data_IF_154926806502
#
_entry.id   IF_154926806502
#
_cell.length_a   1.000
_cell.length_b   1.000
_cell.length_c   1.000
_cell.angle_alpha   90.00
_cell.angle_beta   90.00
_cell.angle_gamma   90.00
#
_symmetry.space_group_name_H-M   'P 1'
#
loop_
_entity.id
_entity.type
_entity.pdbx_description
1 polymer ?
#
# COMPACT_ATOMS: atom_id res chain seq x y z
N UNK A 1 -1.55 -5.84 -24.94
CA UNK A 1 -1.85 -4.80 -23.93
C UNK A 1 -2.79 -3.87 -24.05
N UNK A 2 -4.05 -3.56 -23.16
CA UNK A 2 -4.64 -2.77 -23.41
C UNK A 2 -4.66 -1.44 -22.20
N UNK A 3 -4.98 -0.34 -22.38
CA UNK A 3 -5.30 0.57 -21.21
C UNK A 3 -5.80 -0.60 -20.30
N UNK A 4 -7.06 -1.18 -20.31
CA UNK A 4 -7.48 -2.15 -19.01
C UNK A 4 -6.54 -2.77 -18.34
N UNK A 5 -5.57 -2.81 -18.90
CA UNK A 5 -4.28 -3.81 -18.17
C UNK A 5 -3.70 -2.86 -17.19
N UNK A 6 -2.82 -1.36 -17.52
CA UNK A 6 -2.96 -0.64 -16.34
C UNK A 6 -3.65 -0.48 -15.85
N UNK A 7 -5.02 -0.64 -15.07
CA UNK A 7 -5.73 -0.58 -14.04
C UNK A 7 -6.11 -1.73 -13.21
N UNK A 8 -5.85 -3.19 -14.04
CA UNK A 8 -5.86 -3.94 -13.52
C UNK A 8 -4.53 -4.29 -12.91
N UNK A 9 -3.35 -4.04 -13.34
CA UNK A 9 -1.89 -3.74 -12.81
C UNK A 9 -2.27 -2.79 -11.35
N UNK A 10 -2.57 -2.12 -11.53
CA UNK A 10 -2.52 -0.99 -10.58
C UNK A 10 -3.57 -2.01 -9.12
N UNK A 11 -4.53 -2.43 -9.42
CA UNK A 11 -5.71 -3.12 -8.12
C UNK A 11 -5.01 -4.21 -7.74
N UNK A 12 -4.34 -4.44 -8.64
CA UNK A 12 -3.88 -6.00 -8.24
C UNK A 12 -2.57 -6.37 -7.38
N UNK A 13 -1.44 -5.05 -8.07
CA UNK A 13 -0.36 -5.05 -7.72
C UNK A 13 0.24 -4.21 -6.37
N UNK A 14 -1.12 -3.26 -6.33
CA UNK A 14 -0.97 -1.75 -6.01
C UNK A 14 0.59 -1.67 -6.29
N UNK A 15 0.38 -1.09 -7.46
CA UNK A 15 2.14 -0.19 -8.05
C UNK A 15 2.03 0.31 -9.40
N UNK A 16 2.39 1.33 -9.69
CA UNK A 16 2.27 2.12 -10.89
C UNK A 16 3.70 2.03 -11.58
N UNK A 17 3.56 0.86 -12.47
CA UNK A 17 5.27 0.27 -12.51
C UNK A 17 6.07 -0.25 -11.93
N UNK A 18 5.76 -0.53 -10.49
CA UNK A 18 6.83 -0.76 -9.63
C UNK A 18 7.17 0.03 -8.54
N UNK A 19 6.12 1.23 -9.33
CA UNK A 19 6.03 2.22 -7.98
C UNK A 19 5.23 2.33 -7.04
N UNK A 20 5.30 2.68 -5.84
CA UNK A 20 4.15 2.04 -4.87
C UNK A 20 4.11 3.48 -3.52
N UNK A 21 3.51 3.11 -2.72
CA UNK A 21 4.05 4.31 -1.04
C UNK A 21 5.37 4.51 -0.25
N UNK A 22 5.93 3.69 -0.71
CA UNK A 22 7.40 3.49 -0.30
C UNK A 22 8.50 4.48 -1.23
N UNK A 23 7.94 4.55 -2.52
CA UNK A 23 8.56 5.20 -3.47
C UNK A 23 8.91 7.16 -2.89
N UNK A 24 10.26 7.67 -3.36
CA UNK A 24 10.68 8.38 -3.17
C UNK A 24 10.74 9.24 -4.68
N UNK A 25 10.73 10.89 -4.38
CA UNK A 25 10.64 11.44 -5.60
C UNK A 25 11.49 11.26 -6.61
N UNK A 26 12.79 11.22 -6.32
CA UNK A 26 13.64 10.26 -7.38
C UNK A 26 13.81 9.52 -7.77
N UNK A 27 12.80 8.21 -7.15
CA UNK A 27 12.52 7.01 -7.74
C UNK A 27 11.36 7.19 -9.07
N UNK A 28 10.20 8.04 -8.41
CA UNK A 28 9.15 8.10 -9.50
C UNK A 28 9.41 8.79 -10.56
N UNK A 29 10.37 10.21 -10.47
CA UNK A 29 10.91 10.88 -11.68
C UNK A 29 11.54 9.80 -12.19
N UNK A 30 13.16 8.83 -11.87
CA UNK A 30 13.86 7.68 -12.61
C UNK A 30 12.91 7.25 -13.79
N UNK A 31 11.55 6.55 -12.72
CA UNK A 31 10.65 5.89 -13.74
C UNK A 31 9.60 6.00 -14.90
N UNK A 32 8.99 7.16 -14.00
CA UNK A 32 8.25 7.64 -14.98
C UNK A 32 8.67 8.99 -16.31
N UNK A 33 10.09 9.18 -15.74
CA UNK A 33 10.23 10.41 -16.22
C UNK A 33 10.30 12.14 -15.51
N UNK A 34 10.66 12.84 -16.36
CA UNK A 34 10.53 14.17 -15.40
C UNK A 34 9.06 14.99 -15.33
N UNK A 35 8.20 14.23 -14.35
CA UNK A 35 6.98 14.88 -14.45
C UNK A 35 6.93 16.18 -14.81
N UNK A 36 5.32 16.62 -14.71
CA UNK A 36 5.27 18.28 -14.48
C UNK A 36 4.87 18.05 -12.90
N UNK A 37 6.12 18.46 -12.22
CA UNK A 37 5.89 18.71 -10.56
C UNK A 37 5.08 19.58 -10.63
N UNK A 38 3.92 19.53 -10.04
CA UNK A 38 2.50 20.54 -10.10
C UNK A 38 2.62 21.20 -9.21
N UNK A 39 2.55 21.47 -7.83
CA UNK A 39 3.97 22.28 -6.89
C UNK A 39 3.60 21.87 -5.75
N UNK A 40 4.39 22.47 -5.34
CA UNK A 40 5.04 22.65 -3.54
C UNK A 40 3.73 23.64 -3.32
N UNK A 41 2.53 23.20 -2.05
CA UNK A 41 2.21 24.22 -1.06
C UNK A 41 2.07 23.73 0.08
N UNK A 42 1.84 24.64 1.20
CA UNK A 42 1.07 24.66 2.61
C UNK A 42 0.23 24.18 2.83
N UNK A 43 -0.36 23.20 3.55
CA UNK A 43 -1.26 23.24 3.80
C UNK A 43 -2.15 23.85 4.59
N UNK A 44 -3.29 24.25 4.50
CA UNK A 44 -3.84 24.92 5.53
C UNK A 44 -4.23 25.39 7.09
N UNK A 45 -4.10 23.50 7.35
CA UNK A 45 -4.94 23.59 8.51
C UNK A 45 -3.93 22.58 9.27
N UNK A 46 -2.63 21.91 9.07
CA UNK A 46 -1.79 21.10 9.40
C UNK A 46 -0.47 21.85 9.27
N UNK A 47 0.02 23.38 8.47
CA UNK A 47 1.20 23.57 8.28
C UNK A 47 2.13 22.68 7.83
N UNK A 48 1.55 21.35 6.71
CA UNK A 48 2.64 20.43 6.60
C UNK A 48 2.79 21.20 5.25
N UNK A 49 4.11 20.90 4.61
CA UNK A 49 4.32 20.67 2.81
C UNK A 49 3.64 19.88 2.22
N UNK A 50 2.99 19.86 1.04
CA UNK A 50 2.73 18.52 0.14
C UNK A 50 3.20 19.25 -0.92
N UNK A 51 3.63 17.87 -2.10
CA UNK A 51 4.17 18.03 -3.47
C UNK A 51 3.60 16.86 -4.49
N UNK A 52 2.96 17.41 -5.65
CA UNK A 52 2.96 16.40 -6.14
C UNK A 52 2.99 16.56 -7.38
N UNK A 53 3.42 15.30 -8.01
CA UNK A 53 3.76 14.47 -9.56
C UNK A 53 2.77 13.94 -10.47
N UNK A 54 2.13 14.91 -11.34
CA UNK A 54 1.00 14.58 -11.93
C UNK A 54 0.82 14.65 -13.41
N UNK A 55 0.28 13.36 -14.24
CA UNK A 55 0.42 13.39 -15.58
C UNK A 55 -0.99 13.43 -16.25
N UNK A 56 -1.75 14.03 -15.04
CA UNK A 56 -3.53 13.94 -15.76
C UNK A 56 -3.86 12.22 -16.22
N UNK A 57 -3.15 11.29 -15.71
CA UNK A 57 -3.49 10.16 -15.32
C UNK A 57 -3.58 9.33 -13.97
N UNK A 58 -1.81 9.57 -13.74
CA UNK A 58 -0.83 8.58 -12.32
C UNK A 58 -1.00 9.97 -11.79
N UNK A 59 -1.18 9.70 -10.29
CA UNK A 59 -0.50 10.86 -9.43
C UNK A 59 0.43 10.41 -8.22
N UNK A 60 1.17 11.14 -7.85
CA UNK A 60 2.11 10.82 -6.67
C UNK A 60 1.96 11.95 -5.42
N UNK A 61 1.57 12.05 -4.56
CA UNK A 61 1.35 13.27 -3.43
C UNK A 61 2.25 12.82 -2.32
N UNK A 62 3.13 13.78 -2.10
CA UNK A 62 3.90 13.70 -0.93
C UNK A 62 3.77 14.93 0.05
N UNK A 63 3.24 14.39 1.40
CA UNK A 63 3.55 15.29 2.36
C UNK A 63 4.89 15.35 3.14
N UNK A 64 4.97 16.24 3.75
CA UNK A 64 5.82 16.34 5.09
C UNK A 64 5.50 17.48 6.28
N UNK A 65 5.21 17.26 7.60
CA UNK A 65 4.74 17.83 8.35
C UNK A 65 6.31 18.11 9.10
N UNK A 66 6.15 19.70 9.65
CA UNK A 66 7.60 20.10 10.98
C UNK A 66 7.32 18.97 12.01
N UNK A 67 7.91 18.64 12.79
CA UNK A 67 9.47 19.00 12.73
C UNK A 67 10.64 17.76 11.93
N UNK A 68 9.43 16.63 11.18
CA UNK A 68 10.08 15.93 10.72
C UNK A 68 11.27 16.38 9.03
N UNK A 69 10.38 16.69 8.56
CA UNK A 69 11.25 17.62 7.86
C UNK A 69 11.53 16.39 6.33
N UNK A 70 10.86 14.88 6.43
CA UNK A 70 10.89 14.22 5.57
C UNK A 70 9.44 14.10 4.84
N UNK A 71 9.84 13.99 3.41
CA UNK A 71 8.75 13.61 2.60
C UNK A 71 8.33 12.22 2.61
N UNK A 72 7.01 12.25 2.94
CA UNK A 72 6.24 10.51 2.63
C UNK A 72 5.28 10.44 2.12
N UNK A 73 5.04 9.31 1.00
CA UNK A 73 3.95 9.41 -0.12
C UNK A 73 2.41 9.51 0.52
N UNK A 74 1.87 10.68 0.93
CA UNK A 74 0.36 10.37 1.32
C UNK A 74 -0.72 9.78 0.47
N UNK A 75 -0.23 9.53 -0.92
CA UNK A 75 -1.33 9.09 -1.75
C UNK A 75 -0.34 8.61 -3.21
N UNK A 76 -1.46 7.55 -3.87
CA UNK A 76 -0.72 7.39 -5.27
C UNK A 76 -1.92 6.78 -5.55
N UNK A 77 -2.01 6.86 -7.38
CA UNK A 77 -2.97 6.24 -8.18
C UNK A 77 -3.20 6.66 -9.46
N UNK A 78 -4.68 6.42 -9.65
CA UNK A 78 -5.13 6.82 -11.11
C UNK A 78 -6.30 7.02 -11.46
N UNK A 79 -6.38 8.28 -12.17
CA UNK A 79 -7.74 9.06 -12.41
C UNK A 79 -8.45 8.45 -13.36
N UNK A 80 -9.13 7.42 -14.11
CA UNK A 80 -9.53 6.87 -14.96
C UNK A 80 -10.38 7.84 -15.99
N UNK A 81 -11.46 9.07 -14.93
CA UNK A 81 -12.01 9.71 -15.43
C UNK A 81 -11.18 11.20 -16.11
N UNK A 82 -10.06 11.30 -16.19
CA UNK A 82 -8.71 12.18 -16.67
C UNK A 82 -8.12 11.34 -17.98
N UNK A 83 -8.77 9.68 -18.53
CA UNK A 83 -8.07 9.31 -19.15
C UNK A 83 -7.84 9.97 -21.21
N UNK A 84 -8.81 10.77 -20.97
CA UNK A 84 -9.32 11.35 -22.44
C UNK A 84 -7.60 12.47 -22.90
N UNK A 85 -7.05 12.79 -21.33
CA UNK A 85 -6.20 13.84 -21.52
C UNK A 85 -4.87 13.39 -22.05
N UNK A 86 -4.49 14.55 -22.83
CA UNK A 86 -3.25 14.17 -23.81
C UNK A 86 -2.00 13.99 -23.00
N UNK A 87 -1.65 14.12 -21.78
CA UNK A 87 0.07 14.69 -21.56
C UNK A 87 0.40 13.19 -20.55
N UNK A 88 0.13 12.07 -20.69
CA UNK A 88 0.25 10.93 -20.04
C UNK A 88 1.85 10.46 -19.94
N UNK A 89 2.74 9.93 -19.12
CA UNK A 89 3.99 9.74 -18.66
C UNK A 89 4.55 8.65 -19.96
N UNK A 90 5.27 9.03 -20.72
CA UNK A 90 5.55 8.86 -21.79
C UNK A 90 5.72 6.97 -21.01
N UNK A 91 6.87 6.30 -20.47
CA UNK A 91 6.79 5.16 -19.36
C UNK A 91 5.45 4.57 -19.30
N UNK A 92 3.92 4.56 -19.05
CA UNK A 92 3.17 4.27 -18.74
C UNK A 92 2.58 3.90 -20.47
N UNK A 93 2.58 5.03 -21.45
CA UNK A 93 2.69 4.57 -23.19
C UNK A 93 3.61 3.17 -23.58
N UNK A 94 4.94 3.87 -23.19
CA UNK A 94 5.98 3.06 -23.75
C UNK A 94 5.59 1.20 -23.63
N UNK A 95 4.81 1.16 -22.30
CA UNK A 95 4.77 -0.20 -21.82
C UNK A 95 3.13 -0.55 -21.52
N UNK A 96 2.24 0.39 -21.44
CA UNK A 96 1.14 -0.50 -21.80
C UNK A 96 0.01 -0.08 -22.95
N UNK A 97 0.72 0.73 -23.74
CA UNK A 97 -0.10 1.20 -25.30
C UNK A 97 -0.50 2.67 -24.76
N UNK A 98 -1.25 3.32 -25.70
CA UNK A 98 -1.81 4.75 -25.49
C UNK A 98 -3.23 4.02 -24.93
N UNK A 99 -3.37 4.97 -24.02
CA UNK A 99 -4.77 4.74 -23.60
C UNK A 99 -5.48 5.67 -24.64
N UNK A 100 -6.42 4.67 -24.84
CA UNK A 100 -7.80 5.07 -26.47
C UNK A 100 -8.98 5.33 -25.63
N UNK A 101 -9.71 4.61 -24.18
CA UNK A 101 -10.64 4.61 -23.67
C UNK A 101 -10.84 5.96 -23.52
N UNK A 102 -12.61 6.26 -23.14
CA UNK A 102 -12.82 7.73 -22.69
C UNK A 102 -13.24 7.66 -20.98
N UNK A 103 -13.83 5.90 -20.95
CA UNK A 103 -14.16 6.07 -19.82
C UNK A 103 -13.61 4.10 -19.30
N UNK A 104 -13.76 4.19 -18.12
CA UNK A 104 -13.46 3.14 -17.23
C UNK A 104 -14.65 2.35 -16.69
N UNK A 105 -15.40 1.33 -17.21
CA UNK A 105 -16.62 0.62 -16.82
C UNK A 105 -16.61 0.10 -15.66
N UNK A 106 -16.69 0.05 -14.33
CA UNK A 106 -16.62 -1.17 -13.26
C UNK A 106 -17.03 -2.37 -13.39
N UNK A 107 -17.81 -2.77 -14.34
CA UNK A 107 -18.24 -4.09 -14.44
C UNK A 107 -16.86 -5.34 -15.53
N UNK A 108 -16.34 -4.03 -16.67
CA UNK A 108 -15.39 -4.43 -17.00
C UNK A 108 -14.15 -4.59 -16.08
N UNK A 109 -13.42 -3.67 -15.69
CA UNK A 109 -12.81 -3.85 -14.64
C UNK A 109 -12.50 -4.90 -13.27
N UNK A 110 -14.03 -5.16 -12.91
CA UNK A 110 -13.94 -5.97 -12.06
C UNK A 110 -14.52 -7.70 -12.62
N UNK A 111 -14.38 -7.54 -13.80
CA UNK A 111 -14.75 -9.04 -14.97
C UNK A 111 -12.85 -9.57 -14.92
N UNK A 112 -11.91 -8.56 -15.02
CA UNK A 112 -10.85 -9.08 -15.55
C UNK A 112 -10.07 -8.76 -14.43
N UNK A 113 -10.36 -7.95 -12.93
CA UNK A 113 -9.68 -8.23 -11.80
C UNK A 113 -10.09 -9.74 -11.54
N UNK A 114 -11.29 -10.37 -11.51
CA UNK A 114 -11.51 -11.99 -11.17
C UNK A 114 -10.63 -12.53 -11.84
N UNK A 115 -10.55 -12.09 -13.31
CA UNK A 115 -9.49 -13.33 -14.31
C UNK A 115 -8.24 -13.32 -13.83
N UNK A 116 -7.96 -12.49 -13.09
CA UNK A 116 -6.82 -12.30 -12.63
C UNK A 116 -6.17 -13.31 -10.79
N UNK A 117 -7.68 -13.62 -10.19
CA UNK A 117 -7.62 -14.74 -9.14
C UNK A 117 -7.70 -13.37 -8.00
N UNK A 118 -8.12 -12.10 -8.29
CA UNK A 118 -8.64 -11.26 -7.03
C UNK A 118 -9.93 -10.86 -7.31
N UNK A 119 -10.90 -10.19 -6.45
CA UNK A 119 -11.76 -9.79 -5.86
C UNK A 119 -11.79 -8.15 -5.38
N UNK A 120 -13.16 -7.48 -5.76
CA UNK A 120 -13.49 -6.49 -5.40
C UNK A 120 -14.87 -6.36 -4.71
N UNK A 121 -14.69 -6.14 -3.22
CA UNK A 121 -15.64 -5.79 -2.08
C UNK A 121 -16.27 -4.25 -2.28
N UNK A 122 -17.30 -4.32 -1.56
CA UNK A 122 -18.08 -3.15 -1.15
C UNK A 122 -17.18 -2.14 -0.15
N UNK A 123 -16.76 -1.31 0.10
CA UNK A 123 -16.36 -0.95 1.55
C UNK A 123 -17.68 0.16 1.58
N UNK A 124 -17.91 1.10 0.99
CA UNK A 124 -19.29 2.18 1.09
C UNK A 124 -19.86 2.27 -0.09
N UNK A 125 -21.17 3.02 0.20
CA UNK A 125 -22.10 3.28 -0.30
C UNK A 125 -22.88 4.85 -0.28
N UNK A 126 -22.72 5.82 -0.47
CA UNK A 126 -23.35 6.84 -0.51
C UNK A 126 -23.45 7.84 -2.15
N UNK A 127 -25.14 8.58 -1.33
CA UNK A 127 -25.48 9.20 -2.45
C UNK A 127 -25.22 10.87 -1.88
N UNK A 128 -24.90 11.46 -2.87
CA UNK A 128 -24.97 12.72 -2.95
C UNK A 128 -25.86 13.43 -3.39
N UNK A 129 -26.63 14.04 -2.56
CA UNK A 129 -27.64 15.12 -3.00
C UNK A 129 -28.82 14.34 -3.67
N UNK A 130 -29.31 13.66 -3.67
CA UNK A 130 -30.18 12.62 -4.08
C UNK A 130 -30.18 12.42 -5.95
N UNK A 131 -28.72 12.65 -6.36
CA UNK A 131 -28.73 12.94 -8.03
C UNK A 131 -27.64 11.82 -8.53
N UNK A 132 -26.43 11.39 -7.72
CA UNK A 132 -25.60 10.58 -7.93
C UNK A 132 -25.15 9.71 -6.69
N UNK A 133 -25.18 8.38 -7.08
CA UNK A 133 -24.69 7.20 -6.74
C UNK A 133 -23.58 7.29 -6.80
N UNK A 134 -22.85 6.85 -5.82
CA UNK A 134 -21.47 6.69 -5.43
C UNK A 134 -21.29 5.53 -4.70
N UNK A 135 -20.48 4.53 -4.94
CA UNK A 135 -19.75 3.66 -4.09
C UNK A 135 -18.15 3.53 -4.27
N UNK A 136 -17.49 3.02 -3.16
CA UNK A 136 -15.97 3.05 -3.21
C UNK A 136 -15.85 1.41 -2.75
N UNK A 137 -15.38 0.78 -4.07
CA UNK A 137 -14.26 -0.49 -3.64
C UNK A 137 -13.20 -0.78 -3.46
N UNK A 138 -12.72 -1.66 -3.01
CA UNK A 138 -11.44 -2.06 -2.47
C UNK A 138 -11.07 -3.71 -2.86
N UNK A 139 -9.89 -3.87 -3.24
CA UNK A 139 -8.75 -5.29 -2.97
C UNK A 139 -8.82 -5.47 -1.61
N UNK A 140 -8.95 -6.56 -1.21
CA UNK A 140 -8.69 -6.58 0.21
C UNK A 140 -7.41 -6.85 0.46
N UNK A 141 -6.71 -7.99 -0.56
CA UNK A 141 -5.22 -8.07 -0.19
C UNK A 141 -4.39 -6.76 -0.65
N UNK A 142 -4.10 -6.05 -1.55
CA UNK A 142 -3.71 -5.11 -2.01
C UNK A 142 -3.87 -3.31 -1.45
N UNK A 143 -5.55 -3.33 -0.41
CA UNK A 143 -5.39 -2.67 -0.10
C UNK A 143 -5.72 -1.12 -1.02
N UNK A 144 -5.96 -1.44 -2.19
CA UNK A 144 -5.78 -0.71 -3.32
C UNK A 144 -7.67 -0.34 -3.22
N UNK A 145 -8.12 0.93 -3.52
CA UNK A 145 -9.71 1.34 -3.42
C UNK A 145 -9.71 1.84 -4.87
N UNK A 146 -10.91 2.13 -5.43
CA UNK A 146 -11.88 2.62 -6.40
C UNK A 146 -12.96 3.01 -6.13
N UNK A 147 -13.24 4.36 -6.30
CA UNK A 147 -15.08 5.14 -6.58
C UNK A 147 -15.32 4.76 -7.91
N UNK A 148 -16.57 4.82 -7.81
CA UNK A 148 -17.62 4.52 -9.02
C UNK A 148 -18.28 5.54 -8.68
N UNK A 149 -18.80 6.13 -10.03
CA UNK A 149 -19.67 7.28 -9.82
C UNK A 149 -20.99 6.91 -10.83
N UNK A 150 -22.05 7.02 -10.63
CA UNK A 150 -23.34 6.53 -11.69
C UNK A 150 -23.55 8.23 -11.62
N UNK A 151 -23.41 8.34 -12.91
CA UNK A 151 -24.60 10.49 -13.31
C UNK A 151 -25.46 9.62 -13.33
N UNK A 152 -27.13 10.51 -13.02
CA UNK A 152 -28.35 9.93 -13.46
C UNK A 152 -28.50 10.61 -15.24
N UNK A 153 -27.16 11.07 -16.11
CA UNK A 153 -27.59 11.38 -17.75
C UNK A 153 -26.16 10.17 -18.25
N UNK A 154 -25.73 9.67 -17.81
CA UNK A 154 -25.10 8.65 -18.17
C UNK A 154 -25.96 7.43 -18.69
N UNK A 155 -25.75 6.67 -19.71
CA UNK A 155 -25.95 5.22 -19.69
C UNK A 155 -25.62 4.40 -19.08
N UNK A 156 -24.24 4.35 -18.93
CA UNK A 156 -23.93 3.37 -18.18
C UNK A 156 -23.79 3.39 -15.95
N UNK A 157 -24.38 2.69 -15.85
CA UNK A 157 -24.03 2.38 -14.25
C UNK A 157 -22.39 2.42 -14.02
N UNK A 158 -21.89 2.71 -13.20
CA UNK A 158 -19.99 2.14 -12.54
C UNK A 158 -19.18 2.78 -13.15
N UNK A 159 -19.09 4.06 -13.70
CA UNK A 159 -17.92 4.27 -14.52
C UNK A 159 -16.93 4.93 -13.24
N UNK A 160 -15.58 4.37 -13.50
CA UNK A 160 -14.53 4.18 -12.54
C UNK A 160 -14.26 5.56 -12.75
N UNK A 161 -13.97 6.80 -11.47
CA UNK A 161 -13.99 8.22 -11.53
C UNK A 161 -12.17 8.22 -10.96
N UNK A 162 -11.90 7.26 -9.96
CA UNK A 162 -10.43 7.21 -9.26
C UNK A 162 -10.44 5.64 -8.67
N UNK A 163 -8.68 5.43 -8.95
CA UNK A 163 -8.52 4.41 -8.44
C UNK A 163 -7.04 4.97 -7.01
N UNK A 164 -7.31 5.08 -6.29
CA UNK A 164 -6.59 5.26 -5.09
C UNK A 164 -6.00 4.80 -4.06
N UNK A 165 -4.69 4.65 -3.40
CA UNK A 165 -4.44 4.23 -2.02
C UNK A 165 -4.06 5.02 -1.46
N UNK A 166 -4.17 5.47 -0.13
CA UNK A 166 -3.22 6.35 0.43
C UNK A 166 -2.25 5.49 1.44
N UNK A 167 -1.17 6.48 1.72
CA UNK A 167 -0.61 5.67 3.11
C UNK A 167 -1.25 4.85 4.07
N UNK A 168 -1.12 3.74 4.10
CA UNK A 168 -1.85 3.68 5.14
C UNK A 168 -1.22 2.55 6.15
N UNK A 169 -1.09 3.26 7.23
CA UNK A 169 -0.32 2.12 8.17
C UNK A 169 -0.95 1.35 7.96
N UNK A 170 -0.26 -0.11 8.62
CA UNK A 170 -0.90 -1.43 8.56
C UNK A 170 -2.54 -1.14 9.52
N UNK A 171 -2.19 -0.28 10.53
CA UNK A 171 -3.80 0.20 10.92
C UNK A 171 -4.61 0.54 10.35
N UNK A 172 -4.51 1.81 9.73
CA UNK A 172 -4.77 2.51 8.64
C UNK A 172 -5.28 1.23 7.59
N UNK A 173 -5.20 0.36 7.07
CA UNK A 173 -5.50 -0.92 6.30
C UNK A 173 -6.49 -1.58 6.62
N UNK A 174 -6.29 -1.31 7.83
CA UNK A 174 -7.32 -2.32 8.77
C UNK A 174 -8.54 -1.08 8.71
N UNK A 175 -8.92 0.42 9.02
CA UNK A 175 -9.82 1.20 9.13
C UNK A 175 -10.63 1.48 7.84
N UNK A 176 -10.22 0.77 7.07
CA UNK A 176 -11.65 0.88 5.59
C UNK A 176 -12.46 -0.40 5.70
N UNK A 177 -12.95 -1.16 7.02
CA UNK A 177 -13.88 -2.18 6.75
C UNK A 177 -14.91 -1.97 7.82
N UNK A 178 -14.88 -1.20 7.85
CA UNK A 178 -16.27 0.04 8.94
C UNK A 178 -17.73 -0.05 8.36
N UNK A 179 -18.69 -0.65 8.61
CA UNK A 179 -20.20 -0.26 8.43
C UNK A 179 -19.87 0.83 9.97
N UNK A 180 -20.00 2.11 9.65
CA UNK A 180 -19.07 3.36 10.47
C UNK A 180 -19.78 3.87 11.93
N UNK A 181 -21.03 2.99 12.03
CA UNK A 181 -21.57 3.58 13.32
C UNK A 181 -21.33 2.98 14.77
N UNK A 182 -21.63 1.46 14.50
CA UNK A 182 -21.94 0.66 15.75
C UNK A 182 -20.63 -0.11 16.04
N UNK A 183 -19.73 -0.74 15.46
CA UNK A 183 -18.79 -1.26 15.69
C UNK A 183 -17.21 -0.08 16.49
N UNK A 184 -17.63 0.97 15.56
CA UNK A 184 -16.39 2.09 15.66
C UNK A 184 -16.25 2.31 17.13
N UNK A 185 -17.83 2.95 17.83
CA UNK A 185 -18.15 3.52 19.12
C UNK A 185 -17.66 2.41 20.16
N UNK A 186 -18.39 0.87 19.81
CA UNK A 186 -17.88 -0.28 20.45
C UNK A 186 -16.51 -0.25 20.78
N UNK A 187 -15.64 -0.12 19.86
CA UNK A 187 -13.85 -0.16 20.04
C UNK A 187 -13.26 1.08 20.30
N UNK A 188 -13.84 2.22 20.49
CA UNK A 188 -13.58 3.70 20.52
C UNK A 188 -13.93 3.22 22.14
N UNK A 189 -14.64 2.84 22.96
CA UNK A 189 -15.49 2.37 24.28
C UNK A 189 -13.97 1.21 25.12
N UNK A 190 -13.81 0.25 23.87
CA UNK A 190 -12.26 -0.25 24.44
C UNK A 190 -11.11 -0.13 24.54
N UNK A 191 -10.89 1.26 23.67
CA UNK A 191 -9.64 1.74 23.74
C UNK A 191 -9.79 2.96 25.09
N UNK A 192 -10.30 3.27 25.08
CA UNK A 192 -10.54 4.18 26.35
C UNK A 192 -10.73 3.14 27.78
N UNK A 193 -11.06 2.20 27.66
CA UNK A 193 -11.26 1.32 29.34
C UNK A 193 -9.45 0.39 28.75
N UNK A 194 -8.84 0.36 28.04
CA UNK A 194 -7.55 -0.08 27.85
C UNK A 194 -6.44 1.67 28.35
N UNK A 195 -6.95 2.15 28.01
CA UNK A 195 -6.15 3.37 28.53
C UNK A 195 -6.23 3.45 29.76
N UNK A 196 -7.63 3.65 30.45
CA UNK A 196 -7.63 4.05 32.11
C UNK A 196 -6.99 2.75 32.32
N UNK A 197 -7.12 1.21 32.60
CA UNK A 197 -6.31 0.16 32.71
C UNK A 197 -4.86 0.50 33.12
N UNK A 198 -3.98 0.73 32.22
CA UNK A 198 -2.67 1.39 32.26
C UNK A 198 -1.37 0.06 32.46
N UNK A 199 -2.29 -1.48 32.46
CA UNK A 199 -1.68 -2.99 31.74
C UNK A 199 -2.56 -3.31 30.87
N UNK A 200 -1.73 -3.04 29.64
CA UNK A 200 -2.26 -3.77 28.29
C UNK A 200 -2.52 -5.53 28.60
N UNK A 201 -1.30 -5.99 28.82
CA UNK A 201 -1.56 -7.76 29.27
C UNK A 201 -2.63 -7.90 30.07
N UNK A 202 -2.77 -6.99 31.22
CA UNK A 202 -3.70 -7.91 32.11
C UNK A 202 -5.04 -7.45 31.28
N UNK A 203 -5.00 -6.93 30.50
CA UNK A 203 -6.36 -6.00 30.07
C UNK A 203 -7.01 -7.10 28.96
N UNK A 204 -6.03 -7.22 28.14
CA UNK A 204 -6.04 -8.43 27.14
C UNK A 204 -6.30 -9.81 27.50
N UNK A 205 -6.47 -10.12 28.79
CA UNK A 205 -6.45 -11.55 29.34
C UNK A 205 -7.73 -11.53 29.70
N UNK A 206 -8.46 -10.54 29.81
CA UNK A 206 -10.05 -9.92 30.38
C UNK A 206 -11.00 -10.50 29.27
N UNK A 207 -10.08 -9.42 28.24
CA UNK A 207 -11.36 -9.11 26.90
C UNK A 207 -11.05 -9.57 25.94
N UNK A 208 -9.87 -10.11 25.88
CA UNK A 208 -9.76 -10.49 24.35
C UNK A 208 -10.77 -11.69 23.95
N UNK A 209 -11.45 -11.88 22.80
CA UNK A 209 -12.14 -12.81 22.74
C UNK A 209 -11.67 -14.27 22.41
N UNK A 210 -12.03 -15.37 22.67
CA UNK A 210 -11.58 -16.75 22.32
C UNK A 210 -12.38 -17.70 20.98
N UNK A 211 -13.08 -16.70 20.66
CA UNK A 211 -13.42 -17.55 19.57
C UNK A 211 -12.97 -17.10 17.93
N UNK A 212 -13.79 -17.18 16.97
CA UNK A 212 -13.13 -17.15 15.47
C UNK A 212 -12.81 -15.56 14.89
N UNK A 213 -13.46 -14.83 15.60
CA UNK A 213 -13.35 -13.38 15.72
C UNK A 213 -12.46 -12.91 15.97
N UNK A 214 -11.16 -12.88 16.45
CA UNK A 214 -10.27 -12.53 17.57
C UNK A 214 -8.94 -12.21 16.57
N UNK A 215 -9.37 -12.23 15.36
CA UNK A 215 -8.07 -11.37 14.34
C UNK A 215 -9.05 -10.07 13.98
N UNK A 216 -10.37 -10.28 14.15
CA UNK A 216 -11.02 -9.17 13.43
C UNK A 216 -11.12 -8.41 14.66
N UNK A 217 -11.61 -8.87 16.22
CA UNK A 217 -11.56 -8.19 17.03
C UNK A 217 -10.19 -7.14 17.43
N UNK A 218 -8.81 -7.66 16.89
CA UNK A 218 -7.48 -7.38 17.24
C UNK A 218 -7.65 -6.03 16.10
N UNK A 219 -7.68 -6.56 14.77
CA UNK A 219 -7.86 -5.77 14.14
C UNK A 219 -8.67 -4.19 14.26
N UNK A 220 -9.78 -4.40 14.50
CA UNK A 220 -10.77 -2.98 15.42
C UNK A 220 -10.03 -2.63 16.42
N UNK A 221 -9.80 -3.11 17.39
CA UNK A 221 -8.82 -2.55 18.60
C UNK A 221 -7.77 -1.78 18.06
N UNK A 222 -6.75 -2.37 17.22
CA UNK A 222 -5.97 -1.90 16.94
C UNK A 222 -6.20 0.29 16.16
N UNK A 223 -6.87 -0.25 15.14
CA UNK A 223 -7.37 1.11 14.56
C UNK A 223 -8.17 1.78 15.61
N UNK A 224 -8.91 1.49 16.68
CA UNK A 224 -9.40 2.43 17.31
C UNK A 224 -8.22 3.28 18.32
N UNK A 225 -7.29 2.01 18.92
CA UNK A 225 -6.25 2.56 19.66
C UNK A 225 -5.60 3.34 19.01
N UNK A 226 -5.26 3.43 17.52
CA UNK A 226 -4.28 4.51 16.86
C UNK A 226 -4.75 5.34 15.83
N UNK A 227 -6.07 5.52 16.57
CA UNK A 227 -6.59 6.58 16.02
C UNK A 227 -6.36 8.79 16.38
N UNK A 228 -5.69 9.62 15.71
CA UNK A 228 -5.46 10.77 16.25
C UNK A 228 -6.09 11.33 17.23
N UNK A 229 -7.08 10.92 17.72
CA UNK A 229 -7.94 11.49 19.03
C UNK A 229 -8.47 10.16 20.07
N UNK A 230 -7.45 9.25 19.78
CA UNK A 230 -7.49 7.89 20.63
C UNK A 230 -7.42 8.63 22.13
N UNK A 231 -7.91 7.90 23.39
CA UNK A 231 -6.93 8.12 24.77
C UNK A 231 -5.48 7.22 24.72
N UNK A 232 -5.62 5.98 24.03
CA UNK A 232 -4.30 5.45 24.14
C UNK A 232 -2.95 5.97 23.81
N UNK A 233 -1.93 6.08 24.86
CA UNK A 233 -0.80 7.14 24.59
C UNK A 233 -0.02 6.17 23.49
N UNK A 234 0.83 6.45 22.88
CA UNK A 234 2.00 6.22 21.62
C UNK A 234 2.68 4.89 22.53
N UNK A 235 2.92 4.93 24.33
CA UNK A 235 3.69 3.75 24.82
C UNK A 235 2.56 2.59 24.85
N UNK A 236 1.35 2.91 25.41
CA UNK A 236 0.21 2.03 25.06
C UNK A 236 0.16 1.70 24.00
N UNK A 237 -0.06 2.39 22.76
CA UNK A 237 -0.01 1.49 21.27
C UNK A 237 1.19 0.32 21.01
N UNK A 238 1.84 1.03 21.69
CA UNK A 238 3.35 -0.07 21.24
C UNK A 238 3.27 -1.16 22.27
N UNK A 239 2.83 -1.43 23.53
CA UNK A 239 2.52 -2.48 24.50
C UNK A 239 1.19 -3.32 23.37
N UNK A 240 0.41 -2.51 23.04
CA UNK A 240 -0.69 -3.32 22.41
C UNK A 240 0.04 -3.99 21.12
N UNK A 241 0.29 -3.11 20.47
CA UNK A 241 1.07 -3.82 19.04
C UNK A 241 2.14 -5.16 19.47
N UNK A 242 2.90 -5.10 20.26
CA UNK A 242 3.79 -6.16 20.86
C UNK A 242 3.37 -7.59 21.55
N UNK A 243 1.98 -7.09 22.13
CA UNK A 243 1.01 -8.15 22.79
C UNK A 243 0.52 -8.53 21.60
N UNK A 244 0.37 -8.19 20.87
CA UNK A 244 -0.29 -8.78 19.35
C UNK A 244 0.67 -9.44 18.55
N UNK A 245 2.34 -9.02 18.48
CA UNK A 245 2.94 -9.96 18.09
C UNK A 245 3.64 -11.15 19.05
N UNK A 246 3.49 -11.44 20.45
CA UNK A 246 3.74 -12.37 21.31
C UNK A 246 3.02 -13.14 21.39
N UNK A 247 1.07 -12.99 21.25
CA UNK A 247 0.54 -13.81 21.28
C UNK A 247 -0.65 -14.35 19.46
N UNK A 248 0.61 -13.74 18.57
CA UNK A 248 0.27 -13.84 16.71
C UNK A 248 -0.71 -14.82 16.39
N UNK A 249 -1.42 -13.01 16.29
CA UNK A 249 -2.78 -12.72 16.25
C UNK A 249 -3.10 -12.53 14.57
N UNK A 250 -1.75 -12.23 13.61
CA UNK A 250 -2.11 -11.69 12.73
C UNK A 250 -1.13 -12.79 11.72
N UNK A 251 -1.14 -12.82 10.50
CA UNK A 251 -0.06 -13.42 9.63
C UNK A 251 1.29 -13.51 10.03
N UNK A 252 2.59 -14.07 9.26
CA UNK A 252 3.41 -13.97 9.77
C UNK A 252 4.39 -12.57 8.89
N UNK A 253 4.69 -12.43 10.33
CA UNK A 253 5.66 -10.77 10.10
C UNK A 253 4.95 -9.73 10.35
N UNK A 254 3.23 -9.82 10.05
CA UNK A 254 2.49 -8.29 9.77
C UNK A 254 2.57 -7.92 11.19
N UNK A 255 2.38 -8.42 12.24
CA UNK A 255 2.03 -7.24 13.37
C UNK A 255 3.87 -7.13 13.52
N UNK A 256 4.67 -7.71 13.55
CA UNK A 256 6.43 -7.48 13.86
C UNK A 256 6.88 -6.24 12.81
N UNK A 257 6.67 -6.51 11.81
CA UNK A 257 6.96 -5.26 10.60
C UNK A 257 6.08 -3.82 11.15
N UNK A 258 4.63 -3.95 11.86
CA UNK A 258 3.80 -3.05 12.40
C UNK A 258 4.39 -2.52 13.56
N UNK A 259 4.90 -3.10 15.00
CA UNK A 259 5.67 -2.63 15.82
C UNK A 259 7.09 -1.75 15.34
N UNK A 260 7.75 -2.44 14.34
CA UNK A 260 9.17 -1.70 13.84
C UNK A 260 8.33 -0.49 13.38
N UNK A 261 7.74 -0.64 12.31
CA UNK A 261 7.35 0.88 12.13
C UNK A 261 6.79 2.09 13.18
N UNK A 262 5.50 1.68 13.98
CA UNK A 262 5.50 2.54 14.99
C UNK A 262 6.51 2.50 15.71
N UNK A 263 7.20 2.20 16.67
CA UNK A 263 8.42 2.28 16.61
C UNK A 263 9.13 3.42 16.25
N UNK A 264 9.65 3.09 15.18
CA UNK A 264 10.14 4.19 14.23
C UNK A 264 9.86 5.54 14.05
N UNK A 265 8.56 5.42 14.13
CA UNK A 265 7.62 6.50 13.85
C UNK A 265 7.45 7.12 14.93
N UNK A 266 7.22 6.73 16.14
CA UNK A 266 6.96 7.60 17.34
C UNK A 266 8.67 7.86 17.90
N UNK A 267 9.60 7.40 17.59
CA UNK A 267 10.81 8.04 18.20
C UNK A 267 10.89 9.52 17.72
N UNK A 268 10.26 9.90 16.28
CA UNK A 268 10.22 10.81 15.42
C UNK A 268 9.48 11.89 15.15
N UNK A 269 8.12 11.49 16.20
CA UNK A 269 6.85 12.12 16.30
C UNK A 269 7.18 13.67 16.69
N UNK A 270 6.01 14.92 15.89
CA UNK A 270 6.68 15.67 16.28
C UNK A 270 6.25 16.18 17.35
N UNK A 271 4.53 16.10 17.93
CA UNK A 271 4.46 16.73 19.25
C UNK A 271 4.73 15.94 20.42
N UNK A 272 5.40 14.39 20.54
CA UNK A 272 5.27 13.65 21.90
C UNK A 272 6.31 13.16 21.17
N UNK A 273 7.78 12.78 20.80
CA UNK A 273 8.94 11.96 20.36
C UNK A 273 8.90 10.94 21.59
N UNK A 274 8.95 9.85 21.65
CA UNK A 274 9.27 8.93 22.56
C UNK A 274 10.62 8.78 22.28
N UNK A 275 11.52 8.44 23.69
CA UNK A 275 12.69 8.62 23.93
C UNK A 275 13.21 7.02 23.37
N UNK A 276 14.47 7.25 22.94
CA UNK A 276 15.36 6.09 22.01
C UNK A 276 15.67 5.00 23.02
N UNK A 277 15.50 4.82 24.14
CA UNK A 277 15.51 3.77 25.14
C UNK A 277 14.06 3.46 25.13
N UNK A 278 13.26 3.64 25.22
CA UNK A 278 11.89 3.04 25.00
C UNK A 278 11.47 2.44 23.61
N UNK A 279 11.78 3.02 22.41
CA UNK A 279 11.18 2.49 21.38
C UNK A 279 12.64 1.31 20.64
N UNK A 280 13.70 1.39 20.86
CA UNK A 280 14.87 0.45 20.52
C UNK A 280 14.45 -0.89 20.99
N UNK A 281 13.95 -0.70 22.16
CA UNK A 281 13.46 -2.35 22.68
C UNK A 281 12.48 -2.92 22.01
N UNK A 282 11.89 -2.11 21.14
CA UNK A 282 10.26 -2.42 20.49
C UNK A 282 10.73 -2.59 19.16
N UNK A 283 11.44 -1.98 18.63
CA UNK A 283 12.77 -1.92 16.98
C UNK A 283 13.20 -3.29 17.47
N UNK A 284 14.24 -3.92 17.90
CA UNK A 284 15.15 -4.87 18.27
C UNK A 284 13.71 -6.49 18.52
N UNK A 285 13.04 -6.22 19.54
CA UNK A 285 12.11 -7.46 19.27
C UNK A 285 10.89 -7.58 18.25
N UNK A 286 10.45 -6.70 17.04
CA UNK A 286 9.59 -6.68 16.12
C UNK A 286 10.67 -7.25 15.44
N UNK A 287 12.01 -7.09 15.04
CA UNK A 287 13.03 -7.20 14.25
C UNK A 287 13.41 -8.44 14.14
N UNK A 288 13.41 -9.04 15.53
CA UNK A 288 13.86 -10.53 15.48
C UNK A 288 12.74 -11.59 15.98
N UNK A 289 11.25 -10.89 15.67
CA UNK A 289 10.04 -12.09 15.37
C UNK A 289 9.78 -12.22 14.46
N UNK A 290 9.67 -10.50 13.59
CA UNK A 290 10.36 -10.53 12.12
C UNK A 290 10.94 -11.88 11.60
N UNK A 291 12.19 -11.42 11.87
CA UNK A 291 13.14 -12.43 11.31
C UNK A 291 13.41 -14.18 11.45
N UNK A 292 12.44 -14.20 12.77
CA UNK A 292 11.77 -15.73 12.83
C UNK A 292 10.97 -16.20 12.20
N UNK A 293 10.07 -15.70 11.93
CA UNK A 293 8.91 -15.80 10.96
C UNK A 293 8.25 -14.98 9.89
N UNK A 294 9.36 -14.80 8.83
CA UNK A 294 8.87 -13.83 7.97
C UNK A 294 8.24 -14.50 6.90
N UNK A 295 6.91 -13.54 5.78
CA UNK A 295 6.21 -14.28 5.30
C UNK A 295 6.36 -15.34 4.17
N UNK A 296 7.37 -15.34 3.94
CA UNK A 296 8.47 -16.45 3.04
C UNK A 296 9.87 -16.60 3.40
N UNK A 297 11.00 -17.57 3.45
CA UNK A 297 12.03 -17.48 3.65
C UNK A 297 12.59 -16.85 2.66
N UNK A 298 13.82 -16.66 2.60
CA UNK A 298 14.90 -15.48 1.68
C UNK A 298 14.92 -16.26 0.72
N UNK A 299 14.77 -17.61 0.43
CA UNK A 299 15.26 -18.27 -0.56
C UNK A 299 14.20 -18.06 -1.64
N UNK A 300 13.22 -18.41 -1.18
CA UNK A 300 11.65 -17.40 -1.92
C UNK A 300 11.85 -16.35 -2.23
N UNK A 301 11.85 -15.19 -1.48
CA UNK A 301 11.55 -14.00 -1.32
C UNK A 301 12.57 -13.47 -2.52
N UNK A 302 13.88 -14.31 -2.23
CA UNK A 302 14.98 -14.11 -3.88
C UNK A 302 14.37 -14.56 -5.24
N UNK A 303 13.43 -15.67 -5.24
CA UNK A 303 12.61 -16.27 -6.96
C UNK A 303 11.95 -15.50 -6.81
N UNK A 304 10.95 -14.82 -5.93
CA UNK A 304 9.86 -13.86 -6.05
C UNK A 304 10.23 -12.68 -7.04
N UNK A 305 11.32 -12.03 -6.17
CA UNK A 305 12.31 -11.06 -6.50
C UNK A 305 12.61 -11.09 -8.41
N UNK A 306 12.57 -11.68 -8.95
CA UNK A 306 13.82 -12.72 -9.76
C UNK A 306 12.21 -13.01 -11.05
N UNK A 307 11.18 -13.05 -10.51
CA UNK A 307 9.87 -13.81 -11.12
C UNK A 307 9.26 -12.89 -12.63
N UNK A 308 9.24 -13.44 -13.48
CA UNK A 308 8.69 -12.74 -14.71
C UNK A 308 7.08 -12.49 -14.55
N UNK A 309 6.80 -13.85 -13.71
CA UNK A 309 5.41 -14.09 -14.01
C UNK A 309 5.14 -14.38 -12.06
N UNK A 310 4.06 -14.17 -11.98
CA UNK A 310 3.46 -14.42 -10.59
C UNK A 310 2.49 -14.81 -10.35
N UNK A 311 1.57 -15.98 -9.88
CA UNK A 311 0.15 -15.70 -9.72
C UNK A 311 -0.56 -15.25 -8.40
N UNK A 312 -1.43 -15.45 -8.46
CA UNK A 312 -2.35 -14.69 -8.01
C UNK A 312 -1.96 -14.36 -5.98
N UNK A 313 -1.84 -15.92 -5.77
CA UNK A 313 -0.79 -15.80 -4.07
C UNK A 313 0.38 -15.36 -4.41
N UNK A 314 1.60 -15.44 -5.48
CA UNK A 314 3.10 -15.41 -5.40
C UNK A 314 2.93 -13.78 -5.47
N UNK A 315 1.69 -13.16 -6.15
CA UNK A 315 1.52 -11.50 -6.17
C UNK A 315 1.18 -10.61 -4.62
N UNK A 316 0.59 -11.54 -4.15
CA UNK A 316 -0.09 -11.57 -2.77
C UNK A 316 1.00 -11.31 -1.72
N UNK A 317 2.01 -12.65 -1.93
CA UNK A 317 3.25 -12.83 -1.11
C UNK A 317 4.40 -11.54 -1.28
N UNK A 318 4.47 -11.43 -3.05
CA UNK A 318 5.55 -10.53 -3.03
C UNK A 318 5.06 -8.99 -2.56
N UNK A 319 3.86 -8.53 -2.76
CA UNK A 319 3.59 -7.58 -1.74
C UNK A 319 3.77 -7.20 -0.66
N UNK A 320 3.26 -8.49 0.02
CA UNK A 320 3.40 -8.51 1.85
C UNK A 320 4.95 -8.06 2.56
N UNK A 321 5.86 -9.43 1.25
CA UNK A 321 7.46 -9.20 1.23
C UNK A 321 8.20 -7.79 1.34
N UNK A 322 7.34 -6.89 0.36
CA UNK A 322 7.74 -5.65 -0.40
C UNK A 322 7.61 -4.79 0.99
N UNK A 323 6.38 -4.53 1.43
CA UNK A 323 6.17 -3.64 2.47
C UNK A 323 6.34 -4.28 3.45
N UNK A 324 6.75 -5.06 3.88
CA UNK A 324 7.39 -5.69 5.37
C UNK A 324 8.80 -5.54 5.36
N UNK A 325 9.71 -5.88 4.10
CA UNK A 325 10.86 -5.31 4.07
C UNK A 325 10.99 -3.74 4.26
N UNK A 326 9.82 -3.24 3.63
CA UNK A 326 10.52 -1.89 3.53
C UNK A 326 10.30 -1.19 5.12
N UNK A 327 9.27 -1.68 6.00
CA UNK A 327 9.52 -1.09 7.14
C UNK A 327 10.46 -1.73 8.22
N UNK A 328 10.82 -3.00 8.17
CA UNK A 328 12.20 -3.20 9.24
C UNK A 328 12.93 -2.58 8.43
N UNK A 329 13.38 -2.69 7.08
CA UNK A 329 14.90 -2.12 6.64
C UNK A 329 15.10 -0.63 6.81
N UNK A 330 14.04 0.48 6.91
CA UNK A 330 13.82 1.78 7.95
C UNK A 330 14.34 1.77 9.34
N UNK A 331 14.27 1.17 9.64
CA UNK A 331 14.55 0.91 11.32
C UNK A 331 16.22 -0.01 11.53
N UNK A 332 16.67 0.08 10.47
CA UNK A 332 17.74 -0.97 10.62
C UNK A 332 18.89 0.22 11.10
N UNK A 333 19.12 1.91 10.92
CA UNK A 333 19.67 2.55 11.74
C UNK A 333 19.30 2.98 12.95
N UNK A 334 18.59 2.18 13.74
CA UNK A 334 17.92 2.51 15.30
C UNK A 334 18.21 1.45 15.88
N UNK A 335 18.56 -0.05 15.20
CA UNK A 335 18.92 -1.33 16.01
C UNK A 335 19.90 -1.43 16.81
N UNK A 336 18.87 -1.90 18.10
CA UNK A 336 20.49 -2.01 18.98
C UNK A 336 21.36 -3.61 18.70
N UNK A 337 20.82 -4.55 18.42
CA UNK A 337 21.55 -5.73 17.56
C UNK A 337 22.14 -5.49 16.95
N UNK A 338 23.58 -5.97 16.61
CA UNK A 338 24.66 -5.47 15.45
C UNK A 338 23.56 -7.34 14.62
N UNK A 339 23.45 -7.98 15.26
CA UNK A 339 23.05 -9.33 14.55
C UNK A 339 22.18 -9.18 13.82
N UNK A 340 20.53 -8.99 14.45
CA UNK A 340 19.75 -8.85 13.73
C UNK A 340 19.73 -7.75 12.50
N UNK A 341 20.76 -6.48 12.76
CA UNK A 341 21.16 -5.78 11.21
C UNK A 341 22.19 -6.28 10.14
N UNK A 342 22.71 -6.73 10.54
CA UNK A 342 23.60 -8.07 9.20
C UNK A 342 22.36 -9.16 8.35
N UNK A 343 21.55 -9.52 9.47
CA UNK A 343 20.56 -10.30 8.91
C UNK A 343 19.95 -9.92 7.77
N UNK A 344 19.25 -8.86 8.39
CA UNK A 344 18.41 -7.88 7.66
C UNK A 344 19.03 -7.01 6.40
N UNK A 345 19.83 -6.92 6.01
CA UNK A 345 20.87 -6.76 5.11
C UNK A 345 21.14 -7.48 3.81
N UNK A 346 20.25 -9.04 3.98
CA UNK A 346 20.17 -9.51 2.87
C UNK A 346 19.05 -9.31 2.12
N UNK A 347 18.42 -8.96 3.09
CA UNK A 347 16.43 -8.77 2.92
C UNK A 347 16.84 -7.22 1.83
N UNK A 348 17.33 -6.51 2.42
CA UNK A 348 16.75 -4.91 1.75
C UNK A 348 17.17 -4.82 0.48
N UNK A 349 17.99 -5.26 -0.19
CA UNK A 349 18.03 -5.45 -1.83
C UNK A 349 16.71 -6.13 -2.48
N UNK A 350 16.29 -6.74 -1.82
CA UNK A 350 15.08 -7.59 -2.32
C UNK A 350 13.87 -6.51 -2.98
N UNK A 351 13.56 -5.50 -1.82
CA UNK A 351 12.47 -4.83 -1.78
C UNK A 351 12.16 -4.34 -3.27
N UNK A 352 13.01 -3.04 -4.15
CA UNK A 352 12.85 -2.84 -5.14
C UNK A 352 12.42 -3.95 -6.26
N UNK A 353 13.04 -5.07 -6.19
CA UNK A 353 13.26 -6.03 -7.02
C UNK A 353 11.62 -6.53 -7.05
N UNK A 354 11.48 -6.82 -5.87
CA UNK A 354 10.30 -7.59 -5.71
C UNK A 354 8.69 -6.72 -6.71
N UNK A 355 7.88 -7.05 -7.37
CA UNK A 355 7.07 -6.56 -8.41
C UNK A 355 7.23 -5.71 -9.19
N UNK A 356 8.69 -5.69 -9.68
CA UNK A 356 9.32 -4.90 -10.54
C UNK A 356 8.96 -5.68 -11.89
N UNK A 357 8.88 -4.49 -13.18
CA UNK A 357 8.82 -5.33 -14.40
C UNK A 357 7.43 -6.10 -14.64
N UNK A 358 7.21 -5.89 -15.94
CA UNK A 358 5.34 -6.32 -16.64
C UNK A 358 5.67 -7.84 -15.82
N UNK A 359 4.68 -8.10 -14.85
CA UNK A 359 4.40 -8.97 -14.17
C UNK A 359 3.22 -10.19 -14.92
N UNK A 360 3.09 -9.38 -16.13
CA UNK A 360 1.73 -9.52 -16.78
C UNK A 360 2.05 -9.43 -18.32
N UNK A 361 3.16 -9.20 -18.86
CA UNK A 361 3.92 -8.99 -20.36
C UNK A 361 3.22 -10.06 -20.74
N UNK A 362 2.60 -10.24 -21.83
CA UNK A 362 2.48 -11.61 -22.81
C UNK A 362 3.98 -11.87 -23.02
N UNK A 363 4.89 -12.91 -23.56
CA UNK A 363 6.02 -12.70 -23.88
C UNK A 363 6.11 -12.18 -25.63
N UNK A 364 6.53 -11.50 -25.71
CA UNK A 364 7.01 -11.16 -27.38
C UNK A 364 7.36 -12.17 -28.14
N UNK A 365 7.07 -12.88 -28.66
CA UNK A 365 7.55 -13.99 -29.58
C UNK A 365 8.41 -13.02 -30.54
N UNK A 366 9.42 -12.77 -30.24
CA UNK A 366 10.17 -12.04 -31.13
C UNK A 366 11.11 -13.64 -31.89
N UNK A 367 9.72 -14.14 -32.65
CA UNK A 367 10.32 -14.49 -33.31
C UNK A 367 10.30 -14.34 -34.80
N UNK A 368 11.80 -13.03 -34.93
CA UNK A 368 11.95 -13.14 -36.65
C UNK A 368 13.37 -13.58 -36.62
N UNK A 369 13.37 -14.69 -36.68
CA UNK A 369 14.13 -15.52 -37.77
C UNK A 369 13.86 -15.42 -38.98
N UNK A 370 15.10 -14.40 -39.92
CA UNK A 370 15.39 -15.08 -41.12
C UNK A 370 16.19 -14.04 -41.84
N UNK A 371 16.96 -13.48 -41.67
CA UNK A 371 18.28 -13.92 -42.78
C UNK A 371 17.70 -13.84 -44.06
N UNK A 372 18.50 -12.72 -44.51
CA UNK A 372 19.84 -12.93 -45.50
C UNK A 372 19.01 -13.67 -46.83
N UNK A 373 18.70 -12.99 -47.64
CA UNK A 373 18.83 -13.49 -49.13
C UNK A 373 19.48 -12.62 -50.15
N UNK A 374 20.57 -11.92 -50.09
CA UNK A 374 21.18 -11.35 -51.26
C UNK A 374 20.02 -11.69 -52.65
N UNK A 375 20.41 -10.91 -53.05
CA UNK A 375 19.78 -11.02 -54.72
C UNK A 375 21.18 -10.18 -55.42
N UNK A 376 21.77 -10.47 -56.15
CA UNK A 376 22.87 -9.76 -56.77
C UNK A 376 22.41 -8.87 -57.84
N UNK A 377 22.58 -7.87 -58.23
CA UNK A 377 22.42 -7.34 -59.12
C UNK A 377 23.36 -7.87 -60.28
N UNK A 378 22.41 -8.04 -61.36
CA UNK A 378 23.22 -8.38 -62.67
C UNK A 378 23.19 -7.03 -63.74
N UNK A 379 24.40 -6.67 -63.72
CA UNK A 379 24.43 -5.14 -65.10
C UNK A 379 24.14 -6.22 -66.29
N UNK A 380 23.24 -5.12 -67.05
CA UNK A 380 23.11 -5.49 -68.88
C UNK A 380 22.54 -4.03 -68.95
#
# INVERSE_FOLDING_TARGET
>A
MSDLDFFVDLMTTRTVLGLDHTSTVAEVAAVLGPGKISKTWRGRQDGGDTMRIDDGLAEFVWTRWPPLNTWYLAHYGAYPNRLDGKNKFPALNAHYGRFRRTELLFDELAAAIRARGFTLELDYEWTRNDADDHRQYYEPSSGMSLITWTHKRSRYFGTVEKMVTAYQTPAARRGHRFPRDHREQEFGEHAQDLAAAGNVPAWLDRNEPRDDDRREWWSLLLTAAGKGDSPVSHPGLLALVREAVDREVNPPGDDASLLVDLAWHFERYPDDPLPAEETRPMIDHGLRRWLAAPPADLAEATRLSRAHRLDADELRLSRRLRDQIHQVAQAIPEAGDPDLVEQLRAWAPLRPELLRYPLFARPRLNRHKQLSSRRPRARR
#
